data_IF_027263767703
#
_entry.id   IF_027263767703
#
_cell.length_a   1.000
_cell.length_b   1.000
_cell.length_c   1.000
_cell.angle_alpha   90.00
_cell.angle_beta   90.00
_cell.angle_gamma   90.00
#
_symmetry.space_group_name_H-M   'P 1'
#
loop_
_entity.id
_entity.type
_entity.pdbx_description
1 polymer ?
#
# COMPACT_ATOMS: atom_id res chain seq x y z
N UNK A 1 -8.56 5.53 16.45
CA UNK A 1 -7.08 5.65 17.13
C UNK A 1 -6.63 4.63 18.25
N UNK A 2 -7.19 4.07 19.29
CA UNK A 2 -6.87 2.93 19.76
C UNK A 2 -6.66 2.05 19.81
N UNK A 3 -6.95 1.45 18.88
CA UNK A 3 -6.53 0.54 17.78
C UNK A 3 -5.14 0.58 17.21
N UNK A 4 -4.74 1.67 16.69
CA UNK A 4 -2.98 2.23 16.48
C UNK A 4 -2.16 1.82 17.62
N UNK A 5 -2.62 2.53 18.99
CA UNK A 5 -1.85 2.82 20.54
C UNK A 5 -1.70 1.39 21.12
N UNK A 6 -3.31 0.64 20.83
CA UNK A 6 -2.92 -0.73 20.96
C UNK A 6 -1.91 -2.17 20.62
N UNK A 7 -1.58 -1.38 18.98
CA UNK A 7 -0.74 -2.40 18.25
C UNK A 7 0.92 -2.02 19.25
N UNK A 8 1.05 -0.05 19.05
CA UNK A 8 2.02 0.12 19.81
C UNK A 8 2.65 -0.68 20.98
N UNK A 9 1.87 -0.18 22.19
CA UNK A 9 1.86 -1.15 23.20
C UNK A 9 1.55 -2.54 23.43
N UNK A 10 1.08 -3.37 22.13
CA UNK A 10 1.48 -4.76 21.61
C UNK A 10 3.08 -4.87 21.43
N UNK A 11 3.69 -4.38 20.55
CA UNK A 11 4.96 -4.63 19.84
C UNK A 11 6.02 -3.98 21.17
N UNK A 12 5.33 -2.90 22.12
CA UNK A 12 6.44 -3.00 23.14
C UNK A 12 6.59 -3.94 24.31
N UNK A 13 4.91 -4.47 25.11
CA UNK A 13 4.79 -5.79 25.64
C UNK A 13 5.53 -7.58 24.80
N UNK A 14 5.11 -7.22 23.91
CA UNK A 14 5.36 -8.87 23.31
C UNK A 14 5.97 -8.60 22.07
N UNK A 15 6.78 -8.17 21.50
CA UNK A 15 7.62 -7.79 20.43
C UNK A 15 8.88 -8.68 20.85
N UNK A 16 9.50 -9.52 19.67
CA UNK A 16 10.57 -10.28 19.99
C UNK A 16 11.34 -9.30 19.42
N UNK A 17 12.64 -9.03 19.76
CA UNK A 17 13.88 -8.39 19.04
C UNK A 17 14.30 -9.20 17.75
N UNK A 18 14.35 -8.64 17.05
CA UNK A 18 15.27 -9.09 15.67
C UNK A 18 16.43 -7.88 15.63
N UNK A 19 17.19 -8.52 14.75
CA UNK A 19 18.60 -7.83 14.06
C UNK A 19 17.96 -7.32 12.66
N UNK A 20 18.38 -6.09 12.55
CA UNK A 20 17.93 -5.31 10.86
C UNK A 20 19.07 -5.05 10.33
N UNK A 21 18.82 -4.80 8.81
CA UNK A 21 20.19 -4.45 8.11
C UNK A 21 20.76 -3.07 8.41
N UNK A 22 20.11 -2.46 9.30
CA UNK A 22 21.00 -1.14 9.97
C UNK A 22 21.32 -1.39 11.22
N UNK A 23 21.60 -2.37 11.97
CA UNK A 23 22.43 -2.65 13.22
C UNK A 23 21.57 -2.15 14.07
N UNK A 24 20.58 -1.58 14.21
CA UNK A 24 19.67 -0.54 15.30
C UNK A 24 18.86 -1.61 16.03
N UNK A 25 18.51 -2.61 15.07
CA UNK A 25 17.15 -4.20 15.99
C UNK A 25 16.31 -2.89 16.02
N UNK A 26 15.31 -4.38 15.95
CA UNK A 26 13.67 -4.03 16.10
C UNK A 26 13.20 -4.70 17.19
N UNK A 27 11.70 -4.37 17.89
CA UNK A 27 11.21 -5.28 18.13
C UNK A 27 9.94 -5.24 17.78
N UNK A 28 9.48 -6.80 17.18
CA UNK A 28 9.30 -6.90 15.99
C UNK A 28 7.22 -7.97 16.34
N UNK A 29 6.52 -7.73 16.20
CA UNK A 29 5.47 -8.90 16.18
C UNK A 29 4.52 -8.75 15.01
N UNK A 30 4.40 -10.24 14.63
CA UNK A 30 4.38 -11.05 13.42
C UNK A 30 2.29 -11.01 13.27
N UNK A 31 1.20 -10.79 12.43
CA UNK A 31 0.52 -11.16 12.45
C UNK A 31 -0.26 -10.63 13.31
N UNK A 32 -0.67 -8.68 13.12
CA UNK A 32 -1.41 -8.22 13.86
C UNK A 32 -2.66 -7.69 12.70
N UNK A 33 -3.70 -7.78 13.14
CA UNK A 33 -4.96 -7.15 12.32
C UNK A 33 -5.23 -5.60 12.74
N UNK A 34 -5.02 -4.58 11.75
CA UNK A 34 -6.17 -3.10 12.86
C UNK A 34 -7.59 -3.14 11.73
N UNK A 35 -8.29 -2.29 12.39
CA UNK A 35 -9.55 -1.95 11.58
C UNK A 35 -10.31 -0.56 12.25
N UNK A 36 -10.63 -0.12 11.05
CA UNK A 36 -10.79 1.73 10.74
C UNK A 36 -12.41 1.62 10.62
N UNK A 37 -13.54 2.46 11.12
CA UNK A 37 -14.84 2.48 10.27
C UNK A 37 -14.60 3.95 9.57
N UNK A 38 -14.71 3.62 9.04
CA UNK A 38 -14.61 5.36 8.10
C UNK A 38 -15.74 6.09 8.56
N UNK A 39 -16.94 5.55 8.88
CA UNK A 39 -18.81 6.59 10.21
C UNK A 39 -17.63 6.83 10.82
N UNK A 40 -16.70 6.53 11.54
CA UNK A 40 -16.44 6.91 12.65
C UNK A 40 -15.28 8.13 12.61
N UNK A 41 -15.24 8.43 11.04
CA UNK A 41 -14.14 9.41 10.77
C UNK A 41 -12.72 8.70 9.61
N UNK A 42 -12.18 10.03 9.77
CA UNK A 42 -11.31 9.74 8.94
C UNK A 42 -10.29 9.34 9.94
N UNK A 43 -9.70 7.80 9.34
CA UNK A 43 -8.46 7.31 10.31
C UNK A 43 -7.21 8.20 10.45
N UNK A 44 -6.81 9.40 10.90
CA UNK A 44 -5.82 10.02 10.75
C UNK A 44 -5.44 9.56 12.31
N UNK A 45 -4.06 9.13 12.48
CA UNK A 45 -3.02 8.97 13.82
C UNK A 45 -3.01 10.86 14.10
N UNK A 46 -3.06 11.13 14.71
CA UNK A 46 -2.80 12.31 15.81
C UNK A 46 -1.85 12.33 16.61
N UNK A 47 -1.44 11.40 16.81
CA UNK A 47 -0.57 11.48 17.94
C UNK A 47 1.16 11.37 17.13
N UNK A 48 1.14 11.26 15.71
CA UNK A 48 2.22 11.62 14.83
C UNK A 48 1.50 12.87 13.78
N UNK A 49 2.57 13.69 13.61
CA UNK A 49 2.17 14.41 12.61
C UNK A 49 2.01 13.67 10.66
N UNK A 50 1.26 13.92 10.27
CA UNK A 50 0.96 13.70 9.00
C UNK A 50 1.38 14.42 7.92
N UNK A 51 2.09 13.93 6.87
CA UNK A 51 1.88 15.13 6.05
C UNK A 51 0.92 14.42 5.08
N UNK A 52 -0.42 15.41 4.77
CA UNK A 52 -1.37 14.79 4.24
C UNK A 52 -0.57 15.10 1.86
N UNK A 53 0.10 15.83 1.95
CA UNK A 53 0.62 16.36 0.88
C UNK A 53 1.65 15.07 0.31
N UNK A 54 2.35 14.46 1.10
CA UNK A 54 3.06 12.56 0.38
C UNK A 54 2.07 12.12 0.41
N UNK A 55 1.09 11.61 1.55
CA UNK A 55 0.22 11.16 1.37
C UNK A 55 -1.05 10.98 -0.08
N UNK A 56 -1.45 12.07 -0.33
CA UNK A 56 -2.11 12.21 -1.18
C UNK A 56 -1.43 12.34 -2.90
N UNK A 57 -0.21 12.71 -3.19
CA UNK A 57 0.71 12.83 -4.23
C UNK A 57 0.87 11.47 -4.51
N UNK A 58 1.67 10.99 -3.03
CA UNK A 58 1.95 9.34 -3.29
C UNK A 58 1.00 8.26 -3.76
N UNK A 59 -0.15 8.47 -3.18
CA UNK A 59 -1.32 7.57 -3.90
C UNK A 59 -1.88 8.64 -5.30
N UNK A 60 -1.97 9.34 -5.58
CA UNK A 60 -2.15 9.32 -7.29
C UNK A 60 -0.96 9.10 -7.80
N UNK A 61 -0.04 9.26 -7.26
CA UNK A 61 1.18 8.73 -8.84
C UNK A 61 1.23 7.00 -8.60
N UNK A 62 0.88 6.72 -7.82
CA UNK A 62 0.62 4.64 -7.55
C UNK A 62 -0.50 4.54 -8.56
N UNK A 63 -1.93 5.06 -8.51
CA UNK A 63 -2.99 5.28 -9.40
C UNK A 63 -2.63 5.74 -11.20
N UNK A 64 -1.62 6.55 -11.22
CA UNK A 64 -1.49 7.08 -12.35
C UNK A 64 -0.18 5.89 -13.15
N UNK A 65 0.28 5.31 -12.45
CA UNK A 65 0.80 3.67 -13.32
C UNK A 65 2.33 3.85 -13.10
N UNK A 66 2.58 5.52 -12.83
CA UNK A 66 4.07 6.46 -12.57
C UNK A 66 5.09 5.66 -11.63
N UNK A 67 6.70 5.00 -12.35
CA UNK A 67 7.47 4.86 -11.87
C UNK A 67 8.55 5.69 -11.47
N UNK A 68 8.73 6.84 -11.99
CA UNK A 68 9.66 8.15 -11.94
C UNK A 68 9.42 9.47 -11.04
N UNK A 69 10.39 9.53 -10.33
CA UNK A 69 9.74 10.59 -8.71
C UNK A 69 9.66 11.67 -9.89
N UNK A 70 9.65 12.26 -10.77
CA UNK A 70 9.57 14.04 -11.29
C UNK A 70 8.20 14.41 -10.76
N UNK A 71 7.01 13.74 -10.91
CA UNK A 71 5.52 14.17 -10.67
C UNK A 71 5.52 14.45 -9.25
N UNK A 72 6.19 13.42 -8.29
CA UNK A 72 6.31 13.67 -6.56
C UNK A 72 7.32 14.42 -6.39
N UNK A 73 7.96 15.19 -7.10
CA UNK A 73 9.37 16.15 -7.07
C UNK A 73 8.22 17.04 -7.41
N UNK A 74 7.64 17.77 -8.23
CA UNK A 74 6.89 18.73 -8.48
C UNK A 74 6.12 18.95 -7.41
N UNK A 75 5.56 18.38 -7.15
CA UNK A 75 4.58 18.25 -5.38
C UNK A 75 5.89 18.10 -4.34
N UNK A 76 6.54 18.66 -4.00
CA UNK A 76 7.71 18.25 -3.14
C UNK A 76 8.04 16.99 -2.45
N UNK A 77 7.26 16.43 -2.63
CA UNK A 77 7.22 14.85 -2.15
C UNK A 77 8.93 14.04 -2.57
N UNK A 78 9.41 14.06 -1.12
CA UNK A 78 10.63 13.36 -1.56
C UNK A 78 11.09 12.12 -0.70
N UNK A 79 9.59 11.22 -0.24
CA UNK A 79 9.77 9.96 0.34
C UNK A 79 10.59 8.48 -0.54
N UNK A 80 10.78 9.08 -0.96
CA UNK A 80 11.64 8.04 -2.37
C UNK A 80 12.17 8.62 -2.63
N UNK A 81 13.26 9.17 -2.59
CA UNK A 81 14.53 9.87 -3.50
C UNK A 81 15.78 8.70 -3.24
N UNK A 82 15.74 7.62 -1.54
CA UNK A 82 16.67 7.31 -0.97
C UNK A 82 16.91 5.86 -2.24
N UNK A 83 16.01 5.35 -2.55
CA UNK A 83 15.59 4.38 -3.43
C UNK A 83 15.62 4.65 -5.06
N UNK A 84 15.74 5.85 -5.57
CA UNK A 84 15.42 5.63 -7.17
C UNK A 84 16.96 5.96 -7.65
N UNK A 85 17.50 5.80 -8.87
CA UNK A 85 18.30 6.05 -9.70
C UNK A 85 18.58 7.64 -9.92
N UNK A 86 19.89 7.95 -10.06
CA UNK A 86 20.00 9.36 -10.58
C UNK A 86 19.14 10.03 -11.37
N UNK A 87 18.66 9.29 -12.34
CA UNK A 87 17.55 9.52 -13.28
C UNK A 87 15.91 9.67 -12.33
N UNK A 88 15.50 9.64 -11.26
CA UNK A 88 14.77 9.12 -10.61
C UNK A 88 13.76 8.11 -10.56
N UNK A 89 13.86 7.20 -11.29
CA UNK A 89 13.72 5.73 -11.80
C UNK A 89 13.56 4.98 -10.45
N UNK A 90 12.40 4.18 -10.00
CA UNK A 90 12.19 2.93 -9.18
C UNK A 90 12.12 1.70 -9.54
N UNK A 91 12.14 1.69 -11.37
CA UNK A 91 11.90 0.13 -11.50
C UNK A 91 10.57 -0.31 -11.15
N UNK A 92 9.84 -1.74 -11.77
CA UNK A 92 8.16 -1.76 -11.79
C UNK A 92 8.08 -1.57 -10.43
N UNK A 93 7.62 -0.53 -9.51
CA UNK A 93 7.07 -0.53 -8.16
C UNK A 93 5.48 -0.35 -8.66
N UNK A 94 5.02 -0.38 -7.10
CA UNK A 94 3.39 -0.30 -6.94
C UNK A 94 2.53 0.19 -8.44
N UNK A 95 3.07 1.34 -9.10
CA UNK A 95 1.84 1.83 -9.88
C UNK A 95 2.40 1.05 -11.04
N UNK A 96 3.24 0.34 -11.24
CA UNK A 96 3.76 -0.32 -12.98
C UNK A 96 2.52 -1.71 -12.36
N UNK A 97 2.95 -2.41 -11.38
CA UNK A 97 2.12 -3.18 -10.97
C UNK A 97 0.47 -3.24 -10.92
N UNK A 98 0.27 -2.26 -10.57
CA UNK A 98 -1.01 -1.58 -10.75
C UNK A 98 -1.65 -1.46 -11.82
N UNK A 99 -1.12 -1.02 -12.67
CA UNK A 99 -1.17 -0.14 -14.24
C UNK A 99 -1.37 -1.07 -15.41
N UNK A 100 -0.14 -1.72 -15.05
CA UNK A 100 0.51 -2.27 -16.20
C UNK A 100 1.34 -3.52 -15.98
N UNK A 101 0.45 -4.57 -15.18
CA UNK A 101 1.15 -5.74 -14.82
C UNK A 101 1.79 -6.82 -16.22
N UNK A 102 2.58 -6.82 -16.57
CA UNK A 102 3.24 -7.72 -17.81
C UNK A 102 2.48 -9.11 -17.96
N UNK A 103 2.30 -9.29 -18.96
CA UNK A 103 1.91 -10.80 -19.32
C UNK A 103 2.68 -11.63 -19.88
N UNK A 104 2.61 -12.88 -20.30
CA UNK A 104 3.15 -13.60 -20.83
C UNK A 104 2.95 -13.58 -22.80
N UNK A 105 2.31 -13.08 -22.70
CA UNK A 105 2.08 -12.72 -24.66
C UNK A 105 2.54 -11.35 -25.02
N UNK A 106 3.24 -10.71 -23.83
CA UNK A 106 3.89 -9.17 -24.33
C UNK A 106 2.77 -8.01 -23.89
N UNK A 107 1.66 -8.22 -23.82
CA UNK A 107 0.32 -7.65 -23.56
C UNK A 107 0.76 -6.92 -21.63
N UNK A 108 0.02 -5.67 -21.44
CA UNK A 108 0.01 -5.68 -20.02
C UNK A 108 -1.53 -5.49 -19.55
N UNK A 109 -1.58 -6.02 -18.41
CA UNK A 109 -2.84 -5.42 -17.34
C UNK A 109 -3.25 -4.48 -17.00
N UNK A 110 -4.11 -3.78 -16.64
CA UNK A 110 -4.71 -3.02 -15.79
C UNK A 110 -5.03 -3.65 -14.87
N UNK A 111 -4.54 -3.90 -13.84
CA UNK A 111 -5.19 -4.76 -12.90
C UNK A 111 -6.10 -3.42 -11.88
N UNK A 112 -5.79 -2.08 -12.11
CA UNK A 112 -6.80 -1.18 -11.57
C UNK A 112 -8.02 -0.92 -12.08
N UNK A 113 -7.99 -1.06 -13.76
CA UNK A 113 -9.02 -0.92 -14.48
C UNK A 113 -10.05 -1.60 -14.43
N UNK A 114 -9.84 -3.16 -14.41
CA UNK A 114 -10.21 -4.11 -14.20
C UNK A 114 -10.85 -4.34 -13.01
N UNK A 115 -10.48 -4.07 -12.01
CA UNK A 115 -11.12 -4.27 -10.65
C UNK A 115 -12.25 -2.95 -10.49
N UNK A 116 -12.00 -1.46 -11.44
CA UNK A 116 -13.35 -1.18 -11.64
C UNK A 116 -14.53 -1.15 -12.10
N UNK A 117 -13.94 -1.83 -13.61
CA UNK A 117 -15.26 -2.66 -13.99
C UNK A 117 -15.81 -3.47 -12.98
N UNK A 118 -14.96 -4.64 -12.71
CA UNK A 118 -15.64 -5.79 -12.05
C UNK A 118 -16.38 -5.36 -10.60
N UNK A 119 -16.05 -3.96 -9.74
CA UNK A 119 -17.15 -3.14 -8.89
C UNK A 119 -18.39 -2.55 -9.12
N UNK A 120 -18.16 -2.00 -10.54
CA UNK A 120 -19.64 -2.03 -11.30
C UNK A 120 -20.70 -3.12 -11.95
N UNK A 121 -20.03 -3.88 -12.47
CA UNK A 121 -20.74 -5.51 -13.27
C UNK A 121 -21.35 -6.04 -12.00
N UNK A 122 -19.92 -6.68 -11.05
CA UNK A 122 -20.42 -8.13 -10.11
C UNK A 122 -19.74 -7.39 -8.94
N UNK A 123 -20.21 -6.30 -8.18
CA UNK A 123 -20.43 -6.02 -6.92
C UNK A 123 -19.91 -6.80 -5.54
N UNK A 124 -20.41 -8.10 -5.82
CA UNK A 124 -20.51 -9.33 -5.03
C UNK A 124 -19.42 -10.22 -5.51
N UNK A 125 -18.41 -10.05 -6.09
CA UNK A 125 -17.57 -10.71 -6.43
C UNK A 125 -16.27 -11.10 -5.41
N UNK A 126 -15.84 -12.36 -5.44
CA UNK A 126 -14.71 -12.36 -4.13
C UNK A 126 -12.73 -11.92 -4.53
N UNK A 127 -13.14 -11.57 -6.26
CA UNK A 127 -11.82 -11.04 -6.92
C UNK A 127 -11.67 -9.72 -7.15
N UNK A 128 -12.17 -8.99 -6.33
CA UNK A 128 -11.65 -7.65 -5.98
C UNK A 128 -10.43 -7.55 -5.34
N UNK A 129 -9.26 -8.29 -5.95
CA UNK A 129 -7.54 -8.03 -5.70
C UNK A 129 -7.25 -7.21 -6.47
N UNK A 130 -6.05 -6.37 -5.81
CA UNK A 130 -4.75 -6.01 -6.67
C UNK A 130 -3.59 -6.33 -6.10
N UNK A 131 -2.87 -7.03 -6.76
CA UNK A 131 -1.50 -7.08 -6.18
C UNK A 131 -0.12 -6.78 -6.91
N UNK A 132 0.50 -6.04 -5.65
CA UNK A 132 1.99 -5.65 -6.47
C UNK A 132 2.98 -6.44 -6.20
N UNK A 133 2.78 -7.70 -5.70
CA UNK A 133 3.72 -8.86 -5.77
C UNK A 133 3.53 -9.67 -6.31
N UNK A 134 4.94 -9.31 -7.33
CA UNK A 134 5.74 -10.02 -9.23
C UNK A 134 6.90 -10.51 -8.64
N UNK A 135 7.33 -11.78 -8.27
CA UNK A 135 8.38 -12.59 -7.72
C UNK A 135 9.71 -12.10 -8.93
N UNK A 136 8.95 -12.15 -10.19
CA UNK A 136 10.27 -12.25 -11.33
C UNK A 136 10.76 -11.16 -10.98
N UNK A 137 10.19 -9.50 -10.38
CA UNK A 137 10.33 -8.61 -10.41
C UNK A 137 10.99 -7.97 -9.21
N UNK A 138 10.97 -8.65 -7.96
CA UNK A 138 11.31 -8.66 -7.01
C UNK A 138 12.79 -8.30 -6.75
N UNK A 139 13.53 -7.54 -5.74
CA UNK A 139 15.24 -7.08 -6.14
C UNK A 139 15.71 -7.91 -5.09
N UNK A 140 16.85 -8.47 -5.59
CA UNK A 140 17.75 -9.36 -5.03
C UNK A 140 18.32 -8.53 -3.90
N UNK A 141 18.70 -9.10 -2.57
CA UNK A 141 18.52 -8.51 -1.28
C UNK A 141 20.07 -8.24 -1.03
N UNK A 142 20.89 -8.45 -2.06
CA UNK A 142 22.62 -8.85 -1.93
C UNK A 142 22.64 -7.28 -2.91
N UNK A 143 22.18 -6.78 -3.90
CA UNK A 143 22.40 -5.72 -4.32
C UNK A 143 21.44 -4.08 -3.59
N UNK A 144 22.23 -2.94 -4.42
CA UNK A 144 21.65 -1.83 -3.88
C UNK A 144 20.39 -1.44 -4.43
N UNK A 145 19.20 -0.77 -3.64
CA UNK A 145 17.81 -0.47 -4.78
C UNK A 145 18.37 0.19 -6.17
N UNK A 146 19.60 0.54 -6.80
CA UNK A 146 19.76 0.99 -7.93
C UNK A 146 19.88 0.49 -8.47
N UNK A 147 20.90 -0.97 -8.31
CA UNK A 147 21.56 -2.00 -8.83
C UNK A 147 20.35 -2.65 -9.49
N UNK A 148 19.38 -2.97 -8.40
CA UNK A 148 18.27 -3.96 -9.28
C UNK A 148 17.77 -2.86 -9.92
N UNK A 149 17.52 -1.56 -10.29
CA UNK A 149 16.10 -1.19 -11.17
C UNK A 149 17.06 -1.02 -12.30
N UNK A 150 18.13 -1.01 -12.63
CA UNK A 150 19.33 -1.04 -13.17
C UNK A 150 19.25 -2.44 -14.20
N UNK A 151 19.02 -3.49 -13.46
CA UNK A 151 18.66 -5.12 -13.78
C UNK A 151 17.21 -5.53 -13.98
N UNK A 152 16.53 -3.90 -14.22
CA UNK A 152 15.14 -3.84 -14.70
C UNK A 152 14.03 -4.42 -13.43
N UNK A 153 14.59 -4.95 -12.01
CA UNK A 153 14.00 -4.96 -10.82
C UNK A 153 13.55 -3.79 -9.97
N UNK A 154 12.40 -4.20 -9.19
CA UNK A 154 11.96 -3.16 -8.58
C UNK A 154 12.88 -2.46 -7.04
N UNK A 155 13.16 -1.25 -7.41
CA UNK A 155 14.07 -1.15 -6.48
C UNK A 155 13.67 -1.52 -5.04
N UNK A 156 12.71 -1.54 -4.49
CA UNK A 156 12.00 -2.24 -3.31
C UNK A 156 11.09 -3.00 -3.12
N UNK A 157 11.08 -4.43 -2.84
CA UNK A 157 9.97 -5.01 -2.83
C UNK A 157 9.04 -4.50 -2.30
N UNK A 158 7.37 -4.84 -2.37
CA UNK A 158 6.16 -4.22 -1.93
C UNK A 158 6.26 -4.56 -0.75
N UNK A 159 5.80 -3.99 0.42
CA UNK A 159 5.29 -3.68 1.76
C UNK A 159 4.17 -3.79 1.56
N UNK A 160 2.80 -3.36 0.58
CA UNK A 160 1.76 -3.20 0.44
C UNK A 160 1.39 -4.33 -0.62
N UNK A 161 1.73 -5.91 0.20
CA UNK A 161 1.30 -6.67 -0.80
C UNK A 161 0.64 -6.63 -1.92
N UNK A 162 -1.03 -6.94 -1.24
CA UNK A 162 -2.27 -7.16 -2.38
C UNK A 162 -3.24 -5.80 -1.34
N UNK A 163 -3.91 -5.88 -1.73
CA UNK A 163 -5.09 -5.46 -1.22
C UNK A 163 -6.35 -5.70 -2.42
N UNK A 164 -7.82 -6.16 -1.58
CA UNK A 164 -8.44 -6.57 -1.36
C UNK A 164 -10.17 -5.67 -1.33
N UNK A 165 -10.85 -5.30 -1.73
CA UNK A 165 -12.35 -4.76 -2.13
C UNK A 165 -13.16 -5.88 -1.48
N UNK A 166 -14.29 -5.50 -0.99
CA UNK A 166 -15.50 -5.98 -0.92
C UNK A 166 -16.26 -5.33 -0.71
N UNK A 167 -17.92 -5.39 -1.17
CA UNK A 167 -19.12 -4.77 -1.39
C UNK A 167 -20.08 -5.86 -0.77
N UNK A 168 -20.67 -4.80 0.60
CA UNK A 168 -21.91 -5.51 1.51
C UNK A 168 -22.60 -4.67 1.56
N UNK A 169 -24.30 -4.62 1.46
CA UNK A 169 -25.30 -4.02 1.70
C UNK A 169 -25.04 -2.48 1.19
N UNK A 170 -24.60 -2.20 0.16
CA UNK A 170 -23.92 -1.00 -0.47
C UNK A 170 -23.29 0.05 0.13
N UNK A 171 -22.27 -1.13 0.55
CA UNK A 171 -20.73 -0.56 1.33
C UNK A 171 -19.88 -0.87 0.84
N UNK A 172 -18.50 -0.04 0.74
CA UNK A 172 -17.17 -0.75 0.65
C UNK A 172 -16.35 -0.69 1.18
N UNK A 173 -15.48 -1.89 1.66
CA UNK A 173 -14.98 -1.96 2.32
C UNK A 173 -13.44 -2.15 1.89
N UNK A 174 -11.98 -2.09 2.22
CA UNK A 174 -10.59 -2.62 1.76
C UNK A 174 -10.06 -2.99 2.84
N UNK A 175 -9.56 -4.48 2.65
CA UNK A 175 -8.23 -5.05 3.60
C UNK A 175 -7.43 -4.91 2.67
N UNK A 176 -6.08 -4.05 3.16
CA UNK A 176 -4.38 -4.37 3.02
C UNK A 176 -4.01 -5.16 3.47
N UNK A 177 -3.17 -6.03 2.57
CA UNK A 177 -2.37 -6.44 3.47
C UNK A 177 -0.70 -6.24 3.56
N UNK A 178 -0.17 -5.76 4.50
CA UNK A 178 1.43 -5.73 4.72
C UNK A 178 2.03 -6.72 4.86
N UNK A 179 3.17 -7.51 4.66
CA UNK A 179 4.26 -8.39 4.49
C UNK A 179 5.13 -7.76 5.85
N UNK A 180 5.48 -6.49 5.43
CA UNK A 180 6.35 -5.92 6.59
C UNK A 180 5.55 -3.87 6.73
N UNK A 181 5.80 -3.47 8.54
CA UNK A 181 5.67 -2.25 8.33
C UNK A 181 6.27 -1.48 9.23
N UNK A 182 6.48 -0.73 9.41
CA UNK A 182 7.50 0.34 10.14
C UNK A 182 5.75 0.70 11.39
N UNK A 183 5.41 0.21 12.47
CA UNK A 183 4.43 0.58 13.18
C UNK A 183 4.48 2.15 13.25
N UNK A 184 5.65 3.26 13.46
CA UNK A 184 6.42 4.51 13.88
C UNK A 184 6.20 5.16 12.52
N UNK A 185 6.91 4.67 11.71
CA UNK A 185 7.30 5.99 11.10
C UNK A 185 6.52 5.84 9.52
N UNK A 186 5.81 4.29 9.26
CA UNK A 186 5.18 4.14 7.23
C UNK A 186 3.70 3.62 8.03
N UNK A 187 3.45 3.01 9.33
CA UNK A 187 2.34 3.19 9.01
C UNK A 187 0.92 4.01 9.31
N UNK A 188 1.15 4.83 10.19
CA UNK A 188 0.17 5.93 9.77
C UNK A 188 -0.14 6.43 8.46
N UNK A 189 0.69 6.58 7.63
CA UNK A 189 1.09 6.95 6.44
C UNK A 189 0.00 5.84 5.64
N UNK A 190 0.23 4.67 5.74
CA UNK A 190 -0.30 3.56 5.18
C UNK A 190 -2.24 3.40 5.67
N UNK A 191 -2.74 3.80 6.89
CA UNK A 191 -3.88 3.56 7.07
C UNK A 191 -4.50 4.83 6.54
N UNK A 192 -3.92 6.47 6.59
CA UNK A 192 -4.18 7.25 6.17
C UNK A 192 -4.43 7.05 4.35
N UNK A 193 -3.56 6.58 3.68
CA UNK A 193 -3.75 6.18 2.38
C UNK A 193 -4.78 5.51 1.86
N UNK A 194 -4.63 3.94 2.41
CA UNK A 194 -5.89 3.42 2.09
C UNK A 194 -7.40 3.46 2.87
N UNK A 195 -6.91 4.29 3.62
CA UNK A 195 -8.50 5.32 3.50
C UNK A 195 -8.96 6.15 2.97
N UNK A 196 -7.99 6.97 2.50
CA UNK A 196 -8.02 7.96 1.13
C UNK A 196 -8.63 7.25 -0.27
N UNK A 197 -7.92 5.74 -0.52
CA UNK A 197 -8.35 4.96 -1.44
C UNK A 197 -9.67 4.33 -1.56
N UNK A 198 -10.08 4.28 -0.21
CA UNK A 198 -11.37 3.29 0.10
C UNK A 198 -12.26 4.40 -0.09
N UNK A 199 -12.51 5.86 0.46
CA UNK A 199 -13.27 6.71 0.18
C UNK A 199 -13.51 7.43 -1.33
N UNK A 200 -11.72 7.36 -2.33
CA UNK A 200 -12.40 7.76 -3.97
C UNK A 200 -12.88 6.69 -4.59
N UNK A 201 -12.76 5.26 -4.57
CA UNK A 201 -13.09 4.16 -4.99
C UNK A 201 -14.74 4.50 -4.63
N UNK A 202 -15.23 4.16 -3.37
CA UNK A 202 -16.86 4.22 -2.73
C UNK A 202 -17.37 5.71 -3.56
N UNK A 203 -16.53 6.56 -3.60
CA UNK A 203 -17.37 7.93 -4.43
C UNK A 203 -17.51 7.61 -6.35
N UNK A 204 -16.30 6.94 -6.57
CA UNK A 204 -16.21 6.46 -7.58
C UNK A 204 -17.47 5.85 -8.37
N UNK A 205 -17.73 4.74 -7.76
CA UNK A 205 -18.87 3.94 -7.84
C UNK A 205 -20.53 4.60 -7.17
N UNK A 206 -20.60 5.39 -6.37
CA UNK A 206 -21.51 5.68 -5.68
C UNK A 206 -22.30 4.54 -4.76
N UNK A 207 -20.82 4.44 -4.21
CA UNK A 207 -21.14 3.32 -2.72
C UNK A 207 -21.15 4.10 -1.77
N UNK A 208 -21.64 3.54 -0.79
CA UNK A 208 -21.20 4.01 0.92
C UNK A 208 -19.57 3.78 1.51
N UNK A 209 -18.89 4.38 1.48
CA UNK A 209 -17.55 4.11 1.76
C UNK A 209 -17.61 3.67 3.28
N UNK A 210 -17.38 2.41 3.46
CA UNK A 210 -16.77 2.15 5.19
C UNK A 210 -15.96 0.93 5.10
N UNK A 211 -14.93 1.37 5.52
CA UNK A 211 -13.02 0.35 5.36
C UNK A 211 -13.40 -0.40 7.34
N UNK A 212 -13.62 -1.81 6.81
CA UNK A 212 -13.96 -2.80 7.74
C UNK A 212 -12.70 -3.93 7.16
N UNK A 213 -11.47 -4.60 7.64
CA UNK A 213 -11.34 -5.48 7.26
C UNK A 213 -11.83 -6.61 7.28
N UNK A 214 -12.27 -7.07 6.87
CA UNK A 214 -13.10 -8.39 7.42
C UNK A 214 -12.35 -9.14 8.37
N UNK A 215 -13.01 -9.48 9.19
CA UNK A 215 -12.30 -10.93 10.15
C UNK A 215 -13.17 -12.07 9.00
N UNK A 216 -11.73 -12.94 8.75
CA UNK A 216 -12.43 -14.32 8.75
C UNK A 216 -13.10 -14.92 9.96
N UNK A 217 -14.35 -14.81 10.03
CA UNK A 217 -14.89 -15.75 11.18
C UNK A 217 -14.99 -17.20 11.09
N UNK A 218 -14.72 -18.19 11.79
CA UNK A 218 -15.09 -19.50 11.23
C UNK A 218 -15.77 -20.21 10.48
#
# INVERSE_FOLDING_TARGET
>A
MKAYLDLLEAIRQQGVQRGDRTGTGTLSLFGHQLRFDLRDGFPAVTTKKLYFNAIIHELLWFLSGATNLSYLHQHQVKIWNEWATEDGELGPIYGAQWRSWPMPDGRCLDQFQELMQALRERPYSRRHIISAWNPPYLPDETQSPQENVMAGRMALAPCHTLFQFYVANGRLSCQLYQRSADAFLGLPFNIASYALLTAMMAQALSLIHISEPTRLDD
#
